data_IF_513787634916
#
_entry.id   IF_513787634916
#
_cell.length_a   1.000
_cell.length_b   1.000
_cell.length_c   1.000
_cell.angle_alpha   90.00
_cell.angle_beta   90.00
_cell.angle_gamma   90.00
#
_symmetry.space_group_name_H-M   'P 1'
#
loop_
_entity.id
_entity.type
_entity.pdbx_description
1 polymer ?
#
# COMPACT_ATOMS: atom_id res chain seq x y z
N UNK A 1 9.09 -14.23 -12.51
CA UNK A 1 8.42 -14.41 -11.96
C UNK A 1 8.41 -13.89 -10.57
N UNK A 2 6.46 -13.16 -10.66
CA UNK A 2 6.72 -12.25 -9.43
C UNK A 2 6.77 -12.81 -8.17
N UNK A 3 7.63 -12.14 -7.26
CA UNK A 3 7.50 -12.80 -5.89
C UNK A 3 6.77 -11.65 -4.83
N UNK A 4 5.46 -11.80 -3.86
CA UNK A 4 5.37 -10.34 -2.89
C UNK A 4 5.72 -10.37 -1.82
N UNK A 5 6.25 -10.00 -1.33
CA UNK A 5 7.55 -9.23 -0.31
C UNK A 5 6.47 -8.66 0.73
N UNK A 6 6.22 -8.08 2.23
CA UNK A 6 5.63 -7.73 2.79
C UNK A 6 7.09 -6.15 3.21
N UNK A 7 6.16 -4.86 3.10
CA UNK A 7 6.79 -3.59 3.12
C UNK A 7 6.37 -2.98 4.28
N UNK A 8 6.60 -2.05 5.35
CA UNK A 8 6.46 -1.30 5.51
C UNK A 8 6.57 -0.10 5.13
N UNK A 9 5.84 1.28 4.74
CA UNK A 9 5.88 2.03 3.36
C UNK A 9 5.73 3.63 3.77
N UNK A 10 5.37 3.76 5.32
CA UNK A 10 5.41 5.00 5.61
C UNK A 10 6.34 5.26 7.23
N UNK A 11 7.41 5.45 7.22
CA UNK A 11 8.35 5.51 8.39
C UNK A 11 9.05 6.84 8.41
N UNK A 12 9.72 7.55 9.51
CA UNK A 12 10.54 8.70 10.05
C UNK A 12 11.50 8.37 10.89
N UNK A 13 12.55 8.52 10.72
CA UNK A 13 13.73 8.96 11.73
C UNK A 13 14.17 10.29 12.40
N UNK A 14 15.09 10.35 12.94
CA UNK A 14 15.62 10.91 13.76
C UNK A 14 16.07 12.54 12.42
N UNK A 15 16.07 12.23 11.35
CA UNK A 15 16.29 12.83 9.92
C UNK A 15 15.08 14.27 10.11
N UNK A 16 13.95 13.94 10.70
CA UNK A 16 13.14 14.94 10.75
C UNK A 16 12.39 14.95 12.28
N UNK A 17 11.30 13.70 12.50
CA UNK A 17 10.54 14.03 13.77
C UNK A 17 10.30 12.36 14.17
N UNK A 18 11.12 11.38 13.56
CA UNK A 18 10.92 9.94 14.01
C UNK A 18 11.91 9.88 15.02
N UNK A 19 11.95 9.10 15.80
CA UNK A 19 13.06 8.71 17.45
C UNK A 19 13.51 7.49 16.79
N UNK A 20 13.40 7.11 15.55
CA UNK A 20 14.09 5.86 15.25
C UNK A 20 15.96 6.37 14.72
N UNK A 21 17.13 5.76 14.53
CA UNK A 21 17.82 5.56 13.55
C UNK A 21 17.38 4.94 12.81
N UNK A 22 18.22 4.94 11.45
CA UNK A 22 17.90 3.84 10.47
C UNK A 22 17.95 2.48 11.13
N UNK A 23 18.76 2.03 11.59
CA UNK A 23 19.34 0.68 11.98
C UNK A 23 18.28 0.15 13.04
N UNK A 24 17.63 0.79 13.78
CA UNK A 24 16.69 0.94 14.57
C UNK A 24 15.20 0.54 13.98
N UNK A 25 15.12 1.29 12.67
CA UNK A 25 13.80 1.20 12.42
C UNK A 25 13.80 0.00 11.45
N UNK A 26 15.02 -0.78 10.89
CA UNK A 26 15.18 -1.95 10.03
C UNK A 26 15.02 -3.07 11.24
N UNK A 27 15.56 -3.12 12.50
CA UNK A 27 15.76 -4.14 12.99
C UNK A 27 14.08 -3.93 13.82
N UNK A 28 12.97 -3.15 14.04
CA UNK A 28 11.86 -3.06 14.55
C UNK A 28 11.33 -3.44 13.47
N UNK A 29 11.06 -2.91 12.54
CA UNK A 29 10.33 -3.88 11.00
C UNK A 29 10.50 -5.18 10.78
N UNK A 30 11.98 -5.51 10.73
CA UNK A 30 12.27 -7.01 10.76
C UNK A 30 11.61 -7.99 12.01
N UNK A 31 11.53 -7.32 13.50
CA UNK A 31 10.56 -8.05 14.37
C UNK A 31 8.92 -7.82 14.00
N UNK A 32 8.57 -6.95 13.62
CA UNK A 32 7.51 -7.27 12.82
C UNK A 32 7.05 -7.97 11.39
N UNK A 33 8.08 -8.91 10.90
CA UNK A 33 7.81 -9.59 9.77
C UNK A 33 8.20 -9.00 8.34
N UNK A 34 8.28 -7.61 8.55
CA UNK A 34 8.29 -6.90 7.03
C UNK A 34 10.19 -7.20 6.54
N UNK A 35 9.65 -7.13 5.32
CA UNK A 35 10.88 -7.74 4.27
C UNK A 35 11.60 -6.86 3.73
N UNK A 36 10.84 -5.28 3.80
CA UNK A 36 11.73 -4.01 3.69
C UNK A 36 10.63 -2.66 4.24
N UNK A 37 11.35 -1.69 3.59
CA UNK A 37 10.66 -0.46 4.68
C UNK A 37 10.98 1.03 3.52
N UNK A 38 9.70 1.78 3.91
CA UNK A 38 10.07 2.75 2.68
C UNK A 38 10.71 3.89 4.25
N UNK A 39 11.87 4.36 3.69
CA UNK A 39 12.31 5.65 4.91
C UNK A 39 11.58 6.72 3.73
N UNK A 40 10.92 7.88 4.74
CA UNK A 40 9.78 9.08 3.90
C UNK A 40 9.89 10.09 5.04
N UNK A 41 11.04 10.44 5.41
CA UNK A 41 11.48 11.11 6.74
C UNK A 41 10.63 12.59 6.03
N UNK A 42 10.47 13.56 6.50
CA UNK A 42 9.64 14.74 6.23
C UNK A 42 10.46 15.64 5.24
N UNK A 43 10.52 16.32 4.36
CA UNK A 43 10.46 17.05 3.46
C UNK A 43 12.23 16.93 3.29
N UNK A 44 13.39 15.58 3.96
CA UNK A 44 14.92 15.74 3.37
C UNK A 44 14.35 13.95 3.01
N UNK A 45 16.26 13.96 2.57
CA UNK A 45 16.97 12.87 1.90
C UNK A 45 17.59 12.38 2.80
N UNK A 46 18.16 13.72 4.00
CA UNK A 46 19.07 13.30 4.56
C UNK A 46 19.64 11.79 5.54
N UNK A 47 18.74 11.22 5.27
CA UNK A 47 18.68 9.73 6.31
C UNK A 47 19.21 8.87 5.05
N UNK A 48 19.56 9.69 3.77
CA UNK A 48 20.27 8.49 2.49
C UNK A 48 21.35 9.54 2.18
N UNK A 49 22.32 9.94 3.08
CA UNK A 49 23.12 10.90 2.56
C UNK A 49 24.56 9.77 2.61
N UNK A 50 25.64 9.40 1.78
CA UNK A 50 26.34 8.85 1.77
C UNK A 50 25.95 7.20 1.47
N UNK A 51 24.57 6.74 1.56
CA UNK A 51 24.21 5.31 1.24
C UNK A 51 23.63 5.27 -0.35
N UNK A 52 23.48 4.25 -0.76
CA UNK A 52 23.20 3.60 -2.11
C UNK A 52 21.78 4.05 -2.29
N UNK A 53 21.27 4.13 -3.38
CA UNK A 53 19.91 3.59 -3.75
C UNK A 53 18.79 3.15 -3.88
N UNK A 54 18.95 2.15 -3.43
CA UNK A 54 18.54 1.17 -2.73
C UNK A 54 19.52 0.03 -1.44
N UNK A 55 19.39 1.00 -0.35
CA UNK A 55 20.57 0.55 0.77
C UNK A 55 19.65 -0.54 1.47
N UNK A 56 20.73 -1.73 2.24
CA UNK A 56 20.24 -2.81 2.70
C UNK A 56 21.25 -2.95 4.19
N UNK A 57 20.39 -2.15 5.24
CA UNK A 57 20.24 -2.48 6.37
C UNK A 57 19.92 -3.53 7.34
N UNK A 58 21.01 -4.31 7.78
CA UNK A 58 20.73 -5.65 8.92
C UNK A 58 20.13 -6.71 7.88
N UNK A 59 19.97 -7.04 6.56
CA UNK A 59 19.48 -7.90 5.63
C UNK A 59 18.14 -6.99 5.43
N UNK A 60 17.18 -5.65 5.38
CA UNK A 60 16.52 -5.02 4.92
C UNK A 60 16.43 -3.99 3.86
N UNK A 61 16.21 -3.97 3.06
CA UNK A 61 16.60 -3.25 2.01
C UNK A 61 15.14 -2.21 2.34
N UNK A 62 15.86 -0.58 1.91
CA UNK A 62 15.37 0.35 2.17
C UNK A 62 14.77 0.67 1.22
N UNK A 63 13.78 1.18 0.65
CA UNK A 63 13.13 2.43 -0.27
C UNK A 63 13.12 3.71 -0.16
N UNK A 64 14.00 4.21 -1.29
CA UNK A 64 14.08 5.52 -1.07
C UNK A 64 13.16 6.50 -1.41
N UNK A 65 12.77 7.05 -0.17
CA UNK A 65 11.35 8.27 -0.21
C UNK A 65 11.52 9.41 0.51
N UNK A 66 10.80 10.10 0.46
CA UNK A 66 10.64 11.31 1.07
C UNK A 66 8.98 11.39 1.38
N UNK A 67 8.49 12.29 2.79
CA UNK A 67 7.12 12.59 2.48
C UNK A 67 7.36 13.92 2.28
N UNK A 68 6.32 14.57 1.47
CA UNK A 68 6.00 16.19 1.17
C UNK A 68 4.97 16.49 2.34
N UNK A 69 5.64 16.83 3.26
CA UNK A 69 4.82 17.97 4.09
C UNK A 69 4.55 19.05 4.06
N UNK A 70 3.59 19.39 3.53
CA UNK A 70 2.99 20.67 3.39
C UNK A 70 1.62 20.94 3.96
N UNK A 71 1.05 22.23 3.97
CA UNK A 71 -0.20 22.86 4.74
C UNK A 71 -1.49 22.23 3.94
N UNK A 72 -1.13 21.58 2.64
CA UNK A 72 -2.38 21.30 1.84
C UNK A 72 -2.48 20.09 1.64
N UNK A 73 -1.77 18.99 2.32
CA UNK A 73 -1.61 17.59 2.14
C UNK A 73 0.00 17.32 2.51
N UNK A 74 -0.43 15.87 2.76
CA UNK A 74 0.74 14.76 2.40
C UNK A 74 0.94 14.12 1.19
N UNK A 75 2.34 14.07 0.91
CA UNK A 75 2.46 13.24 -0.23
C UNK A 75 3.81 12.23 -0.67
N UNK A 76 3.67 11.04 -0.60
CA UNK A 76 5.05 10.45 -0.87
C UNK A 76 5.79 10.58 -1.94
N UNK A 77 7.17 10.55 -2.03
CA UNK A 77 7.53 10.54 -4.12
C UNK A 77 8.80 9.84 -2.79
N UNK A 78 8.73 8.45 -3.66
CA UNK A 78 10.02 7.40 -3.82
C UNK A 78 10.57 7.14 -5.56
N UNK A 79 11.88 7.26 -4.88
CA UNK A 79 12.64 6.75 -5.96
C UNK A 79 12.39 7.74 -7.24
N UNK A 80 12.59 9.02 -6.55
CA UNK A 80 12.61 10.08 -7.28
C UNK A 80 14.40 10.48 -8.16
N UNK A 81 14.90 10.58 -9.12
CA UNK A 81 16.23 10.33 -9.79
C UNK A 81 16.76 12.20 -9.51
N UNK A 82 15.81 13.21 -9.10
CA UNK A 82 16.09 14.17 -8.65
C UNK A 82 15.12 14.63 -7.57
N UNK A 83 15.31 15.84 -6.86
CA UNK A 83 14.65 16.37 -5.88
C UNK A 83 13.62 17.55 -6.85
N UNK A 84 12.82 17.39 -6.55
CA UNK A 84 11.85 18.06 -6.75
C UNK A 84 11.32 18.80 -5.81
N UNK A 85 11.02 20.16 -5.91
CA UNK A 85 11.24 21.03 -4.61
C UNK A 85 9.56 21.42 -4.31
N UNK A 86 9.48 20.97 -3.64
CA UNK A 86 7.90 20.48 -2.57
C UNK A 86 7.26 22.30 -2.15
N UNK A 87 7.75 23.17 -2.07
CA UNK A 87 8.20 24.42 -1.04
C UNK A 87 6.85 25.51 -1.73
N UNK A 88 6.83 25.52 -3.06
CA UNK A 88 5.65 26.10 -3.98
C UNK A 88 4.76 25.34 -4.22
N UNK A 89 4.23 23.91 -3.86
CA UNK A 89 3.11 23.69 -4.22
C UNK A 89 1.70 24.23 -3.54
N UNK A 90 1.26 24.30 -4.27
CA UNK A 90 -0.56 25.05 -3.34
C UNK A 90 -1.45 24.07 -4.15
N UNK A 91 -3.01 24.13 -3.40
CA UNK A 91 -3.94 23.06 -3.98
C UNK A 91 -4.22 22.99 -5.37
N UNK A 92 -4.25 24.27 -6.36
CA UNK A 92 -4.66 24.35 -7.78
C UNK A 92 -3.26 24.31 -8.83
N UNK A 93 -1.66 24.16 -8.08
CA UNK A 93 -0.67 23.89 -8.47
C UNK A 93 0.10 22.49 -8.66
N UNK A 94 -0.80 21.58 -7.67
CA UNK A 94 0.01 20.65 -7.37
C UNK A 94 0.13 19.27 -8.91
N UNK A 95 -0.86 20.08 -9.94
CA UNK A 95 -0.86 18.63 -10.87
C UNK A 95 1.10 19.11 -11.82
N UNK A 96 1.03 20.20 -11.55
CA UNK A 96 2.56 20.90 -11.97
C UNK A 96 3.65 19.99 -11.55
N UNK A 97 3.79 19.43 -9.80
CA UNK A 97 5.03 19.40 -9.43
C UNK A 97 4.73 17.99 -9.36
N UNK A 98 3.59 16.81 -9.48
CA UNK A 98 3.11 15.77 -9.53
C UNK A 98 3.80 15.27 -11.05
N UNK A 99 3.31 15.90 -11.97
CA UNK A 99 4.00 15.77 -13.10
C UNK A 99 5.65 15.93 -13.61
N UNK A 100 6.13 17.22 -12.47
CA UNK A 100 7.61 16.99 -12.59
C UNK A 100 8.35 15.81 -11.90
N UNK A 101 7.69 15.23 -10.75
CA UNK A 101 8.06 14.30 -10.06
C UNK A 101 8.24 12.98 -11.32
N UNK A 102 7.02 12.50 -11.90
CA UNK A 102 7.09 11.86 -12.98
C UNK A 102 7.98 11.82 -14.03
N UNK A 103 8.31 13.14 -14.49
CA UNK A 103 9.30 13.34 -15.41
C UNK A 103 11.17 13.23 -14.66
N UNK A 104 11.41 12.69 -13.59
CA UNK A 104 12.14 12.19 -13.08
C UNK A 104 12.41 10.66 -12.44
N UNK A 105 11.18 10.11 -12.69
CA UNK A 105 11.00 8.61 -12.44
C UNK A 105 10.33 8.64 -11.25
N UNK A 106 9.87 9.34 -10.32
CA UNK A 106 9.61 9.12 -9.03
C UNK A 106 8.35 8.54 -9.04
N UNK A 107 7.91 7.62 -7.82
CA UNK A 107 6.70 7.07 -7.79
C UNK A 107 6.01 8.15 -6.81
N UNK A 108 5.00 9.00 -6.62
CA UNK A 108 3.74 9.62 -6.24
C UNK A 108 2.85 8.52 -5.47
N UNK A 109 2.25 9.08 -4.27
CA UNK A 109 1.37 8.47 -3.41
C UNK A 109 0.82 9.51 -2.61
N UNK A 110 -0.61 9.26 -2.37
CA UNK A 110 -0.87 10.26 -1.49
C UNK A 110 -1.22 9.14 -0.11
N UNK A 111 -0.91 9.95 0.66
CA UNK A 111 -0.82 9.56 2.09
C UNK A 111 -2.08 9.91 3.10
N UNK A 112 -2.47 9.08 3.78
CA UNK A 112 -3.51 9.43 4.84
C UNK A 112 -4.21 10.57 4.69
N UNK A 113 -5.17 10.35 3.57
CA UNK A 113 -5.71 11.54 2.74
C UNK A 113 -6.55 12.00 4.19
N UNK A 114 -7.09 12.02 5.04
CA UNK A 114 -8.40 12.17 5.92
C UNK A 114 -8.10 12.16 7.42
N UNK A 115 -6.91 12.07 7.66
CA UNK A 115 -6.62 12.36 9.11
C UNK A 115 -6.22 13.99 9.31
N UNK A 116 -6.92 13.91 10.26
CA UNK A 116 -7.21 15.36 11.01
C UNK A 116 -5.89 15.44 11.89
N UNK A 117 -5.43 16.90 11.36
CA UNK A 117 -4.50 17.12 12.07
C UNK A 117 -5.05 17.99 13.60
N UNK A 118 -3.37 18.25 14.14
CA UNK A 118 -3.37 17.99 15.67
C UNK A 118 -2.96 19.81 15.49
N UNK A 119 -2.98 20.75 16.30
CA UNK A 119 -2.35 22.15 16.35
C UNK A 119 -1.15 22.42 16.19
N UNK A 120 -0.03 20.78 16.12
CA UNK A 120 1.30 20.38 16.00
C UNK A 120 1.38 19.92 14.71
N UNK A 121 0.55 19.14 14.27
CA UNK A 121 0.62 18.61 12.97
C UNK A 121 -0.30 19.12 11.88
N UNK A 122 0.24 20.16 10.72
CA UNK A 122 -0.54 20.51 9.90
C UNK A 122 -0.95 20.31 8.71
N UNK A 123 -1.60 20.22 7.96
CA UNK A 123 -1.86 19.69 6.47
C UNK A 123 -1.70 18.23 6.54
N UNK A 124 -2.25 17.57 7.39
CA UNK A 124 -2.39 16.37 7.66
C UNK A 124 -3.78 15.79 6.67
N UNK A 125 -4.76 16.81 6.75
CA UNK A 125 -6.26 16.45 5.91
C UNK A 125 -5.82 16.79 4.04
N UNK A 126 -5.62 16.05 3.65
CA UNK A 126 -5.40 16.03 1.90
C UNK A 126 -6.57 17.41 1.15
N UNK A 127 -6.03 18.41 1.39
CA UNK A 127 -6.76 19.21 0.06
C UNK A 127 -6.16 19.99 -1.31
N UNK A 128 -5.31 19.06 -1.40
CA UNK A 128 -4.68 19.41 -3.03
C UNK A 128 -6.10 19.42 -3.78
N UNK A 129 -6.07 20.05 -5.07
CA UNK A 129 -6.81 19.86 -6.04
C UNK A 129 -6.09 18.94 -7.21
N UNK A 130 -6.19 17.96 -6.89
CA UNK A 130 -5.58 16.93 -8.04
C UNK A 130 -7.04 16.66 -9.27
N UNK A 131 -6.03 17.15 -10.40
CA UNK A 131 -7.21 17.12 -11.64
C UNK A 131 -6.41 16.43 -12.55
N UNK A 132 -5.41 15.85 -12.91
CA UNK A 132 -4.30 14.82 -13.21
C UNK A 132 -4.04 13.16 -12.16
N UNK A 133 -5.07 12.94 -11.84
CA UNK A 133 -5.03 11.59 -11.35
C UNK A 133 -4.03 10.60 -11.78
N UNK A 134 -3.89 10.70 -13.43
CA UNK A 134 -2.42 9.75 -13.96
C UNK A 134 -1.28 10.06 -13.97
N UNK A 135 -0.80 10.81 -12.90
CA UNK A 135 0.54 11.21 -12.42
C UNK A 135 0.48 10.82 -10.75
N UNK A 136 -0.71 10.30 -10.37
CA UNK A 136 -0.64 9.31 -9.03
C UNK A 136 -0.10 7.66 -9.08
N UNK A 137 0.82 7.47 -8.05
CA UNK A 137 0.75 5.99 -8.38
C UNK A 137 -0.08 5.37 -7.48
N UNK A 138 -0.01 5.40 -6.16
CA UNK A 138 -1.19 5.04 -5.26
C UNK A 138 -1.26 5.60 -4.19
N UNK A 139 -2.45 5.17 -3.34
CA UNK A 139 -3.10 6.06 -1.96
C UNK A 139 -3.13 4.87 -0.95
N UNK A 140 -2.61 5.43 -0.35
CA UNK A 140 -2.47 4.98 1.54
C UNK A 140 -3.69 4.75 2.09
N UNK A 141 -4.22 3.83 1.81
CA UNK A 141 -5.84 3.31 2.26
C UNK A 141 -5.78 3.06 3.78
N UNK A 142 -4.87 2.05 4.29
CA UNK A 142 -4.89 1.99 5.18
C UNK A 142 -3.95 2.69 6.11
N UNK A 143 -3.33 3.52 6.98
CA UNK A 143 -2.61 4.87 7.83
C UNK A 143 -2.74 3.91 9.75
N UNK A 144 -1.22 4.03 9.63
CA UNK A 144 -0.95 4.64 11.24
C UNK A 144 -1.54 2.56 11.70
N UNK A 145 -1.27 2.78 13.25
CA UNK A 145 -1.45 1.22 13.88
C UNK A 145 -3.58 1.32 14.17
N UNK A 146 -3.46 -0.14 13.83
CA UNK A 146 -4.92 -0.57 14.22
C UNK A 146 -5.41 0.21 13.56
N UNK A 147 -5.37 -0.44 11.64
CA UNK A 147 -6.02 0.00 10.66
C UNK A 147 -7.50 -0.04 10.26
N UNK A 148 -8.31 -1.42 11.00
CA UNK A 148 -9.11 -1.80 11.18
C UNK A 148 -10.07 -0.86 12.11
N UNK A 149 -9.68 -0.28 12.91
CA UNK A 149 -10.44 0.58 14.13
C UNK A 149 -10.31 1.97 13.99
N UNK A 150 -10.01 2.55 12.98
CA UNK A 150 -9.48 3.99 12.25
C UNK A 150 -10.58 4.22 11.87
N UNK A 151 -11.14 5.29 11.84
CA UNK A 151 -12.59 6.11 11.40
C UNK A 151 -11.80 6.50 9.46
N UNK A 152 -10.75 6.89 9.62
CA UNK A 152 -10.03 7.80 8.40
C UNK A 152 -10.06 6.41 7.26
N UNK A 153 -9.92 5.22 7.92
CA UNK A 153 -9.97 3.85 6.62
C UNK A 153 -11.15 3.96 5.91
N UNK A 154 -12.43 3.99 6.06
CA UNK A 154 -13.72 3.95 5.14
C UNK A 154 -13.47 5.20 4.27
N UNK A 155 -13.10 6.06 4.46
CA UNK A 155 -13.08 7.32 3.83
C UNK A 155 -11.80 7.46 2.84
N UNK A 156 -11.04 6.65 3.18
CA UNK A 156 -9.63 6.42 2.36
C UNK A 156 -10.13 5.66 0.94
N UNK A 157 -10.36 4.36 1.64
CA UNK A 157 -11.10 3.03 0.86
C UNK A 157 -12.20 3.64 0.08
N UNK A 158 -13.11 4.88 0.32
CA UNK A 158 -13.85 5.20 -0.32
C UNK A 158 -13.71 6.11 -1.69
N UNK A 159 -12.63 6.76 -1.34
CA UNK A 159 -11.59 8.10 -2.13
C UNK A 159 -11.20 7.05 -3.37
N UNK A 160 -10.39 6.40 -2.94
CA UNK A 160 -9.73 5.02 -3.68
C UNK A 160 -10.50 4.33 -4.85
N UNK A 161 -11.82 3.96 -3.87
CA UNK A 161 -12.89 3.43 -4.93
C UNK A 161 -13.06 3.97 -5.89
N UNK A 162 -13.79 5.39 -5.97
CA UNK A 162 -14.11 6.43 -6.55
C UNK A 162 -13.26 6.77 -7.20
N UNK A 163 -11.88 6.54 -7.39
CA UNK A 163 -10.74 7.18 -8.28
C UNK A 163 -10.84 5.66 -9.35
N UNK A 164 -10.92 4.93 -8.79
CA UNK A 164 -11.29 4.07 -9.57
C UNK A 164 -11.94 3.01 -10.84
N UNK A 165 -13.30 3.71 -10.36
CA UNK A 165 -14.70 4.05 -11.00
C UNK A 165 -14.41 4.93 -11.93
N UNK A 166 -13.89 5.92 -11.61
CA UNK A 166 -13.61 6.58 -12.83
C UNK A 166 -12.63 6.68 -13.65
N UNK A 167 -11.95 5.53 -14.01
CA UNK A 167 -10.93 5.05 -14.48
C UNK A 167 -9.51 4.82 -14.62
N UNK A 168 -9.39 5.67 -13.38
CA UNK A 168 -7.87 5.43 -12.96
C UNK A 168 -7.25 4.46 -12.20
N UNK A 169 -5.93 4.04 -12.75
CA UNK A 169 -5.28 3.05 -12.19
C UNK A 169 -3.98 3.45 -11.09
N UNK A 170 -4.80 2.98 -10.08
CA UNK A 170 -3.85 3.37 -8.91
C UNK A 170 -4.10 2.16 -7.74
N UNK A 171 -2.51 1.71 -7.71
CA UNK A 171 -2.08 1.13 -6.35
C UNK A 171 -2.75 1.46 -4.82
N UNK A 172 -2.78 0.53 -4.43
CA UNK A 172 -3.15 0.39 -2.63
C UNK A 172 -2.35 0.17 -1.62
N UNK A 173 -1.78 1.32 -0.73
CA UNK A 173 -0.75 0.99 0.17
C UNK A 173 -1.21 0.59 1.18
N UNK A 174 -0.75 0.62 2.71
CA UNK A 174 -0.89 0.50 3.71
C UNK A 174 0.69 1.00 4.54
N UNK A 175 0.81 1.99 5.07
CA UNK A 175 2.01 2.57 5.98
C UNK A 175 1.49 2.98 7.23
N UNK A 176 2.44 2.66 8.74
CA UNK A 176 2.11 2.74 9.55
C UNK A 176 2.37 4.15 10.15
N UNK A 177 2.70 5.14 9.45
CA UNK A 177 3.59 6.74 9.55
C UNK A 177 4.08 6.67 10.72
N UNK A 178 5.38 5.92 10.86
CA UNK A 178 6.22 5.05 11.90
C UNK A 178 6.79 5.87 12.79
N UNK A 179 6.88 6.41 14.04
CA UNK A 179 8.02 8.08 13.89
C UNK A 179 8.61 7.39 15.19
N UNK A 180 8.11 6.50 15.84
CA UNK A 180 8.94 5.79 17.43
C UNK A 180 7.84 4.27 17.46
N UNK A 181 8.43 3.32 18.55
CA UNK A 181 7.90 2.38 19.23
C UNK A 181 7.83 2.63 20.73
N UNK A 182 6.90 2.38 21.38
CA UNK A 182 6.65 1.86 22.68
C UNK A 182 6.65 0.83 23.35
N UNK A 183 5.53 0.03 22.51
CA UNK A 183 5.19 -1.03 22.41
C UNK A 183 5.04 -1.55 20.83
N UNK A 184 4.55 -3.01 20.89
CA UNK A 184 3.76 -3.71 19.65
C UNK A 184 3.09 -3.22 19.61
N UNK A 185 2.39 -3.07 18.01
CA UNK A 185 1.32 -2.24 17.75
C UNK A 185 0.85 -3.19 16.35
N UNK A 186 -0.51 -3.65 16.39
CA UNK A 186 -0.89 -3.79 15.32
C UNK A 186 -0.89 -3.00 14.20
N UNK A 187 -0.55 -4.05 12.87
CA UNK A 187 -0.04 -2.45 11.83
C UNK A 187 -0.42 -3.42 10.59
N UNK A 188 -0.76 -3.10 9.25
CA UNK A 188 -0.92 -4.19 8.30
C UNK A 188 0.63 -3.88 7.42
N UNK A 189 0.37 -4.61 6.62
CA UNK A 189 1.33 -4.99 5.67
C UNK A 189 1.20 -4.47 4.35
N UNK A 190 2.02 -4.09 3.39
CA UNK A 190 1.76 -3.63 1.91
C UNK A 190 3.09 -4.67 1.24
N UNK A 191 2.30 -5.57 0.83
CA UNK A 191 2.73 -6.76 -0.47
C UNK A 191 3.08 -6.29 -1.68
N UNK A 192 3.97 -6.02 -2.16
CA UNK A 192 5.03 -5.47 -3.06
C UNK A 192 5.04 -6.47 -4.01
N UNK A 193 4.23 -6.67 -5.10
CA UNK A 193 4.87 -7.61 -6.35
C UNK A 193 6.08 -7.54 -7.00
N UNK A 194 7.34 -7.83 -6.67
CA UNK A 194 8.28 -7.64 -7.29
C UNK A 194 9.16 -8.56 -8.34
N UNK A 195 9.36 -8.74 -9.37
CA UNK A 195 10.10 -9.34 -10.32
C UNK A 195 11.18 -10.00 -9.97
N UNK A 196 11.04 -11.63 -9.70
CA UNK A 196 12.32 -12.66 -9.15
C UNK A 196 12.70 -11.87 -7.63
N UNK A 197 11.07 -11.45 -6.89
CA UNK A 197 11.84 -10.70 -5.55
C UNK A 197 13.13 -9.58 -4.95
N UNK A 198 13.26 -9.21 -6.37
CA UNK A 198 14.45 -8.29 -5.71
C UNK A 198 13.89 -7.12 -5.82
N UNK A 199 14.64 -6.46 -5.12
CA UNK A 199 14.22 -4.61 -4.36
C UNK A 199 15.01 -4.05 -5.03
N UNK A 200 15.05 -3.07 -5.82
CA UNK A 200 15.11 -2.33 -6.63
C UNK A 200 14.50 -0.92 -6.88
N UNK A 201 15.34 0.16 -7.53
CA UNK A 201 14.34 1.43 -7.88
C UNK A 201 13.87 0.82 -9.10
N UNK A 202 13.90 0.03 -9.76
CA UNK A 202 13.40 -0.15 -11.07
C UNK A 202 12.07 -1.29 -11.13
N UNK A 203 12.26 -2.23 -9.68
CA UNK A 203 11.33 -3.25 -9.46
C UNK A 203 10.46 -2.45 -8.85
N UNK A 204 10.72 -1.84 -7.49
CA UNK A 204 9.20 -0.98 -6.93
C UNK A 204 8.54 -0.53 -7.99
N UNK A 205 9.35 0.36 -8.90
CA UNK A 205 8.84 1.53 -10.25
C UNK A 205 7.48 0.70 -10.93
N UNK A 206 7.57 -0.31 -11.41
CA UNK A 206 7.40 -1.31 -12.34
C UNK A 206 5.98 -2.15 -11.14
N UNK A 207 6.35 -1.98 -10.33
CA UNK A 207 5.39 -2.81 -9.10
C UNK A 207 4.22 -1.69 -9.62
N UNK A 208 4.38 -0.47 -8.47
CA UNK A 208 3.40 0.37 -8.32
C UNK A 208 2.74 0.98 -9.91
N UNK A 209 3.29 1.31 -10.79
CA UNK A 209 3.28 1.52 -12.32
C UNK A 209 1.99 0.44 -12.54
N UNK A 210 2.42 -0.74 -12.77
CA UNK A 210 1.95 -2.16 -12.62
C UNK A 210 0.32 -2.18 -11.62
N UNK A 211 0.40 -1.84 -10.83
CA UNK A 211 -0.75 -1.91 -9.33
C UNK A 211 -0.74 -3.16 -9.10
N UNK A 212 0.74 -3.78 -8.91
CA UNK A 212 0.97 -5.41 -8.13
C UNK A 212 0.89 -4.90 -7.03
N UNK A 213 0.24 -4.19 -5.70
CA UNK A 213 0.24 -4.51 -4.07
C UNK A 213 -0.92 -4.82 -3.58
N UNK A 214 -0.79 -5.38 -2.73
CA UNK A 214 -1.93 -5.78 -1.71
C UNK A 214 -1.60 -5.38 -0.01
N UNK A 215 -2.97 -5.45 0.62
CA UNK A 215 -2.90 -5.00 2.45
C UNK A 215 -3.20 -6.06 2.76
N UNK A 216 -2.34 -6.53 4.11
CA UNK A 216 -3.19 -7.20 5.15
C UNK A 216 -2.42 -7.11 6.46
N UNK A 217 -3.79 -7.25 7.37
CA UNK A 217 -3.31 -7.49 8.84
C UNK A 217 -3.03 -8.54 9.30
N UNK A 218 -3.19 -9.65 8.22
CA UNK A 218 -2.80 -11.14 9.26
C UNK A 218 -2.37 -11.70 7.94
N UNK A 219 -2.54 -12.89 6.97
CA UNK A 219 -2.11 -13.97 6.17
C UNK A 219 -1.67 -13.45 5.28
N UNK A 220 -0.46 -13.55 4.47
CA UNK A 220 0.01 -13.67 3.34
C UNK A 220 -1.29 -14.19 2.39
N UNK A 221 -1.34 -13.75 1.43
CA UNK A 221 -2.36 -14.03 0.07
C UNK A 221 -1.42 -14.01 -1.40
N UNK A 222 -1.61 -15.37 -1.58
CA UNK A 222 -1.00 -15.27 -3.15
C UNK A 222 -1.93 -15.83 -4.12
N UNK A 223 -2.14 -14.58 -5.08
CA UNK A 223 -3.66 -14.66 -6.08
C UNK A 223 -3.08 -14.57 -7.06
N UNK A 224 -4.33 -15.36 -7.96
CA UNK A 224 -4.29 -14.94 -9.29
C UNK A 224 -4.88 -15.21 -10.02
N UNK A 225 -5.53 -14.66 -11.52
CA UNK A 225 -6.54 -15.27 -12.04
C UNK A 225 -5.98 -15.37 -13.24
N UNK A 226 -7.16 -16.79 -13.66
CA UNK A 226 -6.70 -17.26 -14.75
C UNK A 226 -8.17 -16.97 -15.79
N UNK A 227 -7.81 -17.17 -16.91
CA UNK A 227 -8.55 -16.73 -18.27
C UNK A 227 -8.22 -17.58 -19.86
N UNK A 228 -9.07 -18.59 -19.64
CA UNK A 228 -8.16 -19.40 -20.85
C UNK A 228 -7.20 -20.72 -20.27
N UNK A 229 -6.25 -20.46 -21.04
CA UNK A 229 -4.62 -20.95 -20.39
C UNK A 229 -3.73 -20.06 -19.73
N UNK A 230 -4.03 -18.48 -20.35
CA UNK A 230 -3.05 -17.26 -19.25
C UNK A 230 -3.64 -17.30 -18.05
N UNK A 231 -2.45 -16.86 -17.53
CA UNK A 231 -2.66 -16.56 -15.70
C UNK A 231 -2.44 -15.34 -15.55
N UNK A 232 -2.95 -14.36 -15.18
CA UNK A 232 -2.81 -13.09 -14.76
C UNK A 232 -2.71 -12.28 -13.10
N UNK A 233 -1.51 -11.83 -12.70
CA UNK A 233 -1.32 -10.99 -11.36
C UNK A 233 -1.70 -9.86 -10.95
N UNK A 234 -2.05 -9.80 -10.08
CA UNK A 234 -2.75 -8.04 -9.35
C UNK A 234 -2.62 -7.29 -10.39
N UNK A 235 -3.01 -5.94 -10.82
CA UNK A 235 -2.45 -4.82 -11.90
C UNK A 235 -3.04 -5.04 -12.68
N UNK A 236 -2.87 -6.55 -13.42
CA UNK A 236 -2.89 -6.93 -15.03
C UNK A 236 -4.29 -6.82 -15.49
N UNK A 237 -4.33 -6.71 -16.59
CA UNK A 237 -5.90 -6.76 -17.24
C UNK A 237 -6.05 -7.68 -18.36
N UNK A 238 -7.40 -7.81 -17.96
CA UNK A 238 -8.40 -9.22 -18.51
C UNK A 238 -9.17 -9.12 -19.74
N UNK A 239 -9.41 -9.55 -20.39
CA UNK A 239 -10.85 -9.80 -21.22
C UNK A 239 -12.09 -9.63 -20.54
N UNK A 240 -13.02 -9.22 -20.72
CA UNK A 240 -14.23 -9.49 -20.53
C UNK A 240 -14.78 -10.84 -20.41
N UNK A 241 -15.29 -11.74 -19.52
CA UNK A 241 -15.38 -13.05 -20.12
C UNK A 241 -15.37 -14.22 -19.04
N UNK A 242 -15.18 -15.04 -18.49
CA UNK A 242 -15.62 -16.08 -17.65
C UNK A 242 -13.85 -16.36 -17.37
N UNK A 243 -13.97 -16.41 -15.91
CA UNK A 243 -12.38 -16.27 -15.64
C UNK A 243 -12.70 -16.79 -14.00
N UNK A 244 -11.06 -17.25 -13.32
CA UNK A 244 -11.36 -18.18 -12.21
C UNK A 244 -10.12 -16.95 -11.46
N UNK A 245 -10.72 -16.71 -9.93
CA UNK A 245 -9.48 -16.14 -9.07
C UNK A 245 -9.57 -17.10 -8.39
N UNK A 246 -7.93 -17.11 -7.99
CA UNK A 246 -7.08 -18.47 -7.07
C UNK A 246 -6.48 -17.50 -6.21
N UNK A 247 -6.99 -18.57 -4.74
CA UNK A 247 -6.53 -17.76 -3.33
C UNK A 247 -5.90 -18.44 -2.95
N UNK A 248 -3.87 -18.55 -2.13
CA UNK A 248 -4.18 -19.63 -1.69
C UNK A 248 -3.37 -18.36 -0.16
N UNK A 249 -3.97 -18.62 1.16
CA UNK A 249 -3.62 -18.32 2.49
C UNK A 249 -1.97 -18.64 2.89
N UNK A 250 -1.52 -18.17 2.95
CA UNK A 250 0.10 -18.72 3.92
C UNK A 250 -0.45 -18.17 5.79
N UNK A 251 -1.37 -19.04 6.35
CA UNK A 251 -1.53 -18.52 7.89
C UNK A 251 -0.08 -18.52 8.69
N UNK A 252 1.12 -18.65 8.03
CA UNK A 252 2.40 -19.32 8.62
C UNK A 252 3.31 -17.73 8.84
N UNK A 253 3.18 -17.09 7.48
CA UNK A 253 4.14 -16.02 7.34
C UNK A 253 3.63 -14.55 8.20
N UNK A 254 4.60 -14.21 9.14
CA UNK A 254 4.26 -13.09 10.31
C UNK A 254 3.39 -13.48 11.15
N UNK A 255 2.87 -14.99 11.32
CA UNK A 255 2.05 -15.18 12.44
C UNK A 255 2.33 -15.11 13.70
N UNK A 256 3.98 -15.36 14.19
CA UNK A 256 4.47 -14.46 15.31
C UNK A 256 3.94 -13.23 15.96
N UNK A 257 3.65 -12.44 14.78
CA UNK A 257 3.35 -11.01 15.02
C UNK A 257 1.88 -10.83 14.93
N UNK A 258 1.30 -11.12 13.76
CA UNK A 258 -0.34 -10.74 13.23
C UNK A 258 -0.94 -11.49 14.36
N UNK A 259 -1.05 -13.08 14.98
CA UNK A 259 -1.36 -13.64 15.69
C UNK A 259 -1.64 -13.25 16.74
N UNK A 260 -0.72 -12.48 17.72
CA UNK A 260 -0.85 -11.52 18.97
C UNK A 260 -2.47 -10.54 19.06
N UNK A 261 -3.22 -10.56 17.81
CA UNK A 261 -3.59 -9.59 17.83
C UNK A 261 -5.10 -10.07 17.68
N UNK A 262 -5.12 -11.51 17.05
CA UNK A 262 -6.55 -12.06 17.34
C UNK A 262 -7.47 -12.14 15.62
N UNK A 263 -6.31 -12.01 14.82
CA UNK A 263 -6.62 -11.61 13.11
C UNK A 263 -7.02 -13.30 13.03
N UNK A 264 -8.36 -13.17 12.59
CA UNK A 264 -9.14 -14.86 12.45
C UNK A 264 -9.55 -14.08 11.00
N UNK A 265 -9.15 -15.44 9.61
CA UNK A 265 -9.88 -14.59 8.48
C UNK A 265 -11.03 -15.32 8.15
N UNK A 266 -12.00 -14.64 7.58
CA UNK A 266 -13.47 -15.69 7.52
C UNK A 266 -14.15 -15.96 6.59
N UNK A 267 -13.81 -14.42 5.62
CA UNK A 267 -15.14 -13.90 4.34
C UNK A 267 -13.83 -13.52 3.07
N UNK A 268 -14.01 -14.17 2.31
CA UNK A 268 -13.59 -13.09 0.99
C UNK A 268 -14.49 -12.88 0.42
N UNK A 269 -14.32 -11.41 -0.58
CA UNK A 269 -15.07 -10.41 -1.12
C UNK A 269 -14.64 -10.18 -2.53
N UNK A 270 -15.21 -10.68 -3.67
CA UNK A 270 -14.76 -10.37 -5.39
C UNK A 270 -15.77 -8.64 -5.12
N UNK A 271 -15.23 -8.12 -4.96
CA UNK A 271 -15.67 -6.61 -5.63
C UNK A 271 -15.39 -6.19 -6.90
N UNK A 272 -16.30 -5.98 -7.79
CA UNK A 272 -16.89 -5.28 -9.10
C UNK A 272 -17.12 -4.18 -9.33
N UNK A 273 -16.71 -3.07 -9.99
CA UNK A 273 -16.97 -1.55 -10.35
C UNK A 273 -17.82 -1.20 -8.41
N UNK A 274 -17.10 -1.61 -7.81
CA UNK A 274 -17.55 -0.86 -6.27
C UNK A 274 -18.50 -1.82 -5.54
N UNK A 275 -19.27 -2.92 -6.07
CA UNK A 275 -20.45 -3.70 -5.73
C UNK A 275 -19.83 -5.45 -6.03
N UNK A 276 -19.79 -5.91 -4.51
CA UNK A 276 -19.59 -7.30 -4.01
C UNK A 276 -20.26 -8.45 -5.09
N UNK A 277 -19.26 -8.92 -6.04
CA UNK A 277 -20.27 -10.02 -6.54
C UNK A 277 -20.28 -11.02 -6.07
N UNK A 278 -19.16 -11.65 -5.58
CA UNK A 278 -19.60 -12.72 -4.94
C UNK A 278 -18.41 -12.86 -3.23
N UNK A 279 -19.16 -13.81 -2.37
CA UNK A 279 -18.65 -13.49 -0.97
C UNK A 279 -18.43 -15.19 -0.57
N UNK A 280 -17.34 -15.64 0.14
CA UNK A 280 -17.51 -17.36 0.45
C UNK A 280 -16.29 -17.06 1.50
N UNK A 281 -16.92 -18.10 2.48
CA UNK A 281 -16.06 -18.25 3.55
C UNK A 281 -14.87 -19.13 3.61
N UNK A 282 -13.96 -17.92 4.36
CA UNK A 282 -12.44 -18.59 4.38
C UNK A 282 -11.89 -19.19 5.58
N UNK A 283 -12.63 -19.30 6.94
CA UNK A 283 -12.67 -19.65 7.86
C UNK A 283 -11.62 -20.94 7.97
N UNK A 284 -11.97 -21.60 7.19
CA UNK A 284 -10.76 -23.24 6.99
C UNK A 284 -10.66 -23.65 5.90
N UNK A 285 -9.46 -24.33 5.46
CA UNK A 285 -8.41 -24.21 4.79
C UNK A 285 -7.59 -22.96 4.14
N UNK A 286 -6.99 -23.52 3.10
CA UNK A 286 -6.12 -22.27 2.62
C UNK A 286 -5.56 -22.25 0.97
N UNK A 287 -6.98 -23.19 0.24
CA UNK A 287 -6.79 -22.93 -0.94
C UNK A 287 -8.37 -22.60 -1.66
N UNK A 288 -8.47 -21.26 -2.13
CA UNK A 288 -10.01 -20.84 -2.78
C UNK A 288 -9.66 -20.81 -3.86
N UNK A 289 -10.64 -21.29 -4.34
CA UNK A 289 -10.91 -20.51 -5.85
C UNK A 289 -12.66 -20.10 -6.58
N UNK A 290 -12.50 -19.08 -7.52
CA UNK A 290 -13.97 -18.59 -7.42
C UNK A 290 -13.79 -18.32 -8.88
N UNK A 291 -14.90 -18.62 -9.43
CA UNK A 291 -15.46 -19.00 -11.12
C UNK A 291 -16.63 -17.62 -11.13
N UNK A 292 -16.19 -16.65 -12.02
CA UNK A 292 -17.38 -15.33 -12.01
C UNK A 292 -17.11 -15.00 -13.90
N UNK A 293 -17.98 -14.55 -13.85
CA UNK A 293 -17.90 -13.08 -15.18
C UNK A 293 -17.20 -12.15 -14.97
N UNK A 294 -15.84 -11.92 -15.64
CA UNK A 294 -15.29 -10.67 -15.33
C UNK A 294 -15.96 -9.64 -16.25
N UNK A 295 -16.43 -8.27 -15.91
CA UNK A 295 -17.25 -7.48 -16.37
C UNK A 295 -16.20 -5.92 -16.92
N UNK A 296 -16.37 -5.18 -17.94
CA UNK A 296 -15.96 -4.08 -18.34
C UNK A 296 -15.77 -3.03 -16.55
N UNK A 297 -14.56 -3.00 -16.61
CA UNK A 297 -14.01 -1.95 -15.30
C UNK A 297 -12.89 -2.84 -14.39
N UNK A 298 -13.42 -2.56 -13.49
CA UNK A 298 -11.97 -3.60 -12.37
C UNK A 298 -12.79 -4.13 -10.86
N UNK A 299 -11.75 -4.87 -10.83
CA UNK A 299 -12.31 -5.59 -9.62
C UNK A 299 -11.18 -6.34 -8.72
N UNK A 300 -11.49 -6.50 -7.30
CA UNK A 300 -10.60 -6.56 -6.42
C UNK A 300 -10.93 -7.51 -5.88
N UNK A 301 -9.55 -8.41 -4.87
CA UNK A 301 -10.55 -9.34 -3.61
C UNK A 301 -10.49 -8.49 -2.24
N UNK A 302 -10.95 -8.96 -1.32
CA UNK A 302 -10.98 -8.08 0.01
C UNK A 302 -11.23 -9.46 0.60
N UNK A 303 -10.75 -9.36 2.00
CA UNK A 303 -10.85 -10.75 3.14
C UNK A 303 -10.95 -9.74 4.66
N UNK A 304 -12.11 -10.39 4.75
CA UNK A 304 -13.15 -10.31 5.90
C UNK A 304 -12.96 -10.65 7.32
N UNK A 305 -12.39 -10.58 8.67
CA UNK A 305 -12.34 -11.19 9.44
C UNK A 305 -12.69 -10.99 10.56
N UNK A 306 -11.97 -11.06 11.88
CA UNK A 306 -12.16 -11.41 13.33
C UNK A 306 -10.74 -10.35 13.85
N UNK A 307 -10.85 -8.87 14.23
CA UNK A 307 -9.54 -7.73 14.05
C UNK A 307 -9.61 -7.83 15.99
N UNK A 308 -8.84 -7.53 16.64
CA UNK A 308 -8.65 -6.70 17.92
C UNK A 308 -9.72 -7.13 18.96
N UNK A 309 -10.30 -8.34 18.68
CA UNK A 309 -11.77 -8.36 19.60
C UNK A 309 -12.90 -7.91 18.75
N UNK A 310 -12.72 -7.42 17.69
CA UNK A 310 -13.97 -7.28 16.80
C UNK A 310 -14.34 -8.32 15.46
N UNK A 311 -15.21 -8.34 14.84
CA UNK A 311 -16.10 -9.26 14.11
C UNK A 311 -15.90 -8.07 12.57
N UNK A 312 -16.14 -9.11 11.88
CA UNK A 312 -16.36 -8.78 10.43
C UNK A 312 -15.72 -6.90 9.92
N UNK A 313 -14.26 -7.12 10.40
CA UNK A 313 -13.07 -6.20 10.12
C UNK A 313 -12.49 -6.13 8.66
N UNK A 314 -12.49 -5.79 7.52
CA UNK A 314 -12.15 -5.89 6.06
C UNK A 314 -10.34 -5.81 6.82
N UNK A 315 -9.57 -6.92 6.41
CA UNK A 315 -8.02 -7.47 7.19
C UNK A 315 -6.99 -7.94 5.59
N UNK A 316 -7.94 -7.60 4.91
CA UNK A 316 -6.95 -7.73 3.95
C UNK A 316 -7.68 -7.08 2.42
N UNK A 317 -7.12 -6.75 1.23
CA UNK A 317 -7.38 -5.95 0.34
C UNK A 317 -6.51 -5.22 -0.99
N UNK A 318 -6.65 -6.30 -1.90
CA UNK A 318 -5.48 -6.09 -3.21
C UNK A 318 -6.10 -4.84 -3.98
N UNK A 319 -4.65 -4.08 -4.30
CA UNK A 319 -4.78 -3.69 -6.29
C UNK A 319 -6.12 -3.96 -7.16
N UNK A 320 -6.49 -3.44 -7.66
CA UNK A 320 -7.48 -4.29 -8.88
C UNK A 320 -6.90 -5.06 -10.15
N UNK A 321 -7.59 -5.86 -10.55
CA UNK A 321 -7.31 -6.54 -11.75
C UNK A 321 -8.18 -5.34 -12.61
N UNK A 322 -8.03 -5.28 -13.61
CA UNK A 322 -9.00 -4.22 -14.82
C UNK A 322 -9.53 -5.76 -16.04
N UNK A 323 -10.58 -5.16 -16.75
CA UNK A 323 -11.35 -6.08 -17.45
C UNK A 323 -11.54 -5.10 -18.80
N UNK A 324 -11.32 -5.36 -19.48
CA UNK A 324 -11.65 -4.71 -20.92
C UNK A 324 -12.42 -5.50 -22.41
#
# INVERSE_FOLDING_TARGET
MITYKPFEMHTHTYNSDGRFTLEQLCDTAKAYGYQGVALTDHNTYSGFDGLPETPVIHDMPVIRGIEWTTFFGHMQVLYAEKFVDWRRAAPDTIDDFTKQIKTVNGIVGVVHPFEVGSPLCTGCYFDFQVRKWENIDYIEVWSKAEPTKRFETPLALKMWTDLLDRGYRLAVTAGHDWHWETKKQHAAATYIGLEEGIVSAKTVRDAFRAGRTYLTCGPRMDIAVRQGDSLFTIGRTIQKGKCSLSVHLDRNERRYYWGEFGIVPREFRIVMNGVTLLSADCTDGDDFSFDFMAEKGWFRLEMYGDALGDRGKQIGLTSPFYCE
#
